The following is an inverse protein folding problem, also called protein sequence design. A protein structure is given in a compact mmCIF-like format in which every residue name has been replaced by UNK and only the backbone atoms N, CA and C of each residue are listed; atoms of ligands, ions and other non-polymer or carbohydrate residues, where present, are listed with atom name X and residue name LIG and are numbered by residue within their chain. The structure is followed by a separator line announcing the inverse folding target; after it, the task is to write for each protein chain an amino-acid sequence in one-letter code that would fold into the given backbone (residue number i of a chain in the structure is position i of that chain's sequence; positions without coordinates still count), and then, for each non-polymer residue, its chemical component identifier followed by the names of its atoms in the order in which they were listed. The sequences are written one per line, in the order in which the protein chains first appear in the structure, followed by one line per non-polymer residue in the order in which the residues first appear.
data_IF_510055895912
#
_entry.id   IF_510055895912
#
_cell.length_a   1.000
_cell.length_b   1.000
_cell.length_c   1.000
_cell.angle_alpha   90.00
_cell.angle_beta   90.00
_cell.angle_gamma   90.00
#
_symmetry.space_group_name_H-M   'P 1'
#
loop_
_entity.id
_entity.type
_entity.pdbx_description
1 polymer ?
#
# COMPACT_ATOMS: atom_id res chain seq x y z
N UNK A 1 32.10 -53.47 -24.15
CA UNK A 1 30.67 -53.85 -24.00
C UNK A 1 30.46 -52.71 -23.67
N UNK A 2 29.52 -51.91 -23.59
CA UNK A 2 28.66 -51.19 -24.28
C UNK A 2 27.54 -50.67 -22.74
N UNK A 3 26.72 -49.59 -22.99
CA UNK A 3 26.84 -48.76 -23.99
C UNK A 3 26.85 -47.14 -23.37
N UNK A 4 26.91 -46.29 -24.38
CA UNK A 4 26.57 -44.98 -23.96
C UNK A 4 25.05 -45.03 -24.14
N UNK A 5 23.97 -44.59 -23.00
CA UNK A 5 22.89 -44.33 -23.25
C UNK A 5 23.19 -42.44 -23.82
N UNK A 6 22.85 -42.92 -24.91
CA UNK A 6 22.71 -41.79 -26.20
C UNK A 6 21.33 -40.61 -25.64
N UNK A 7 21.31 -39.51 -24.86
CA UNK A 7 19.80 -38.75 -24.56
C UNK A 7 19.52 -39.00 -26.06
N UNK A 8 17.99 -39.39 -25.99
CA UNK A 8 16.68 -39.28 -26.88
C UNK A 8 16.79 -37.85 -27.26
N UNK A 9 16.87 -37.80 -27.96
CA UNK A 9 16.16 -36.60 -28.93
C UNK A 9 14.82 -36.21 -28.53
N UNK A 10 14.05 -36.15 -27.38
CA UNK A 10 12.96 -35.96 -27.11
C UNK A 10 12.28 -34.55 -27.80
N UNK A 11 12.76 -34.11 -27.90
CA UNK A 11 12.49 -32.96 -28.61
C UNK A 11 11.56 -32.77 -29.63
N UNK A 12 12.24 -33.75 -30.89
CA UNK A 12 11.81 -33.94 -31.89
C UNK A 12 10.42 -34.76 -32.00
N UNK A 13 10.78 -35.64 -31.31
CA UNK A 13 9.46 -36.64 -31.24
C UNK A 13 8.09 -35.71 -30.18
N UNK A 14 8.46 -35.51 -29.47
CA UNK A 14 7.52 -34.36 -28.75
C UNK A 14 7.07 -32.97 -29.65
N UNK A 15 8.01 -32.80 -30.34
CA UNK A 15 7.34 -31.63 -31.47
C UNK A 15 6.33 -32.38 -32.46
N UNK A 16 6.76 -33.63 -32.94
CA UNK A 16 5.85 -34.56 -34.23
C UNK A 16 4.18 -34.44 -33.40
N UNK A 17 4.55 -35.37 -32.23
CA UNK A 17 3.29 -35.26 -31.02
C UNK A 17 2.23 -34.56 -30.83
N UNK A 18 3.09 -32.96 -30.40
CA UNK A 18 2.34 -31.39 -30.88
C UNK A 18 2.24 -31.27 -31.93
N UNK A 19 2.72 -31.47 -32.69
CA UNK A 19 1.85 -31.21 -34.18
C UNK A 19 0.80 -32.24 -35.09
N UNK A 20 1.00 -33.83 -34.98
CA UNK A 20 0.01 -34.67 -34.82
C UNK A 20 -1.48 -33.99 -34.07
N UNK A 21 -1.26 -33.65 -32.78
CA UNK A 21 -2.38 -33.27 -31.77
C UNK A 21 -3.01 -31.96 -32.58
N UNK A 22 -2.67 -31.03 -33.00
CA UNK A 22 -2.56 -29.73 -33.24
C UNK A 22 -3.69 -29.93 -34.45
N UNK A 23 -3.14 -30.64 -35.45
CA UNK A 23 -3.97 -31.13 -36.55
C UNK A 23 -4.95 -32.09 -36.39
N UNK A 24 -5.13 -33.03 -35.35
CA UNK A 24 -6.30 -33.51 -34.96
C UNK A 24 -7.33 -32.64 -34.46
N UNK A 25 -6.31 -31.42 -33.00
CA UNK A 25 -8.18 -30.37 -32.92
C UNK A 25 -8.60 -29.51 -33.82
N UNK A 26 -7.06 -29.19 -35.00
CA UNK A 26 -8.24 -28.50 -36.26
C UNK A 26 -9.07 -29.36 -36.96
N UNK A 27 -8.57 -30.45 -37.36
CA UNK A 27 -9.70 -30.81 -38.06
C UNK A 27 -11.33 -30.84 -37.16
N UNK A 28 -10.87 -31.12 -35.86
CA UNK A 28 -12.41 -30.95 -35.00
C UNK A 28 -12.55 -30.03 -34.99
N UNK A 29 -12.33 -29.22 -34.66
CA UNK A 29 -12.15 -27.30 -34.59
C UNK A 29 -13.30 -27.13 -36.08
N UNK A 30 -12.77 -27.58 -37.40
CA UNK A 30 -13.10 -27.50 -38.74
C UNK A 30 -14.52 -28.07 -38.61
N UNK A 31 -14.90 -29.45 -38.33
CA UNK A 31 -15.94 -30.23 -38.39
C UNK A 31 -16.89 -29.63 -37.22
N UNK A 32 -16.19 -29.62 -36.09
CA UNK A 32 -17.09 -28.23 -35.45
C UNK A 32 -17.76 -27.34 -35.69
N UNK A 33 -16.92 -26.45 -36.74
CA UNK A 33 -17.85 -25.01 -37.29
C UNK A 33 -18.68 -25.36 -38.57
N UNK A 34 -18.62 -26.58 -39.45
CA UNK A 34 -18.98 -27.25 -40.21
C UNK A 34 -20.34 -27.34 -39.85
N UNK A 35 -20.21 -27.90 -38.88
CA UNK A 35 -22.32 -28.83 -38.36
C UNK A 35 -22.62 -27.42 -37.92
N UNK A 36 -21.96 -26.45 -36.20
CA UNK A 36 -22.49 -26.17 -35.77
C UNK A 36 -22.35 -24.23 -35.82
N UNK A 37 -21.83 -23.66 -37.15
CA UNK A 37 -21.50 -22.19 -37.35
C UNK A 37 -22.34 -21.50 -37.15
N UNK A 38 -24.11 -22.00 -37.62
CA UNK A 38 -25.55 -21.19 -36.87
C UNK A 38 -25.41 -21.03 -35.96
N UNK A 39 -25.61 -22.02 -34.99
CA UNK A 39 -25.43 -22.03 -32.99
C UNK A 39 -24.76 -21.66 -32.74
N UNK A 40 -23.01 -21.54 -33.44
CA UNK A 40 -22.21 -20.75 -32.62
C UNK A 40 -22.23 -19.03 -33.30
N UNK A 41 -23.17 -18.53 -34.29
CA UNK A 41 -23.53 -17.62 -34.07
C UNK A 41 -24.71 -17.23 -34.00
N UNK A 42 -25.19 -17.84 -33.57
CA UNK A 42 -26.88 -17.60 -32.46
C UNK A 42 -26.28 -17.43 -30.67
N UNK A 43 -25.42 -18.05 -30.38
CA UNK A 43 -24.90 -17.57 -29.29
C UNK A 43 -24.19 -16.35 -28.86
N UNK A 44 -23.35 -16.14 -30.02
CA UNK A 44 -22.35 -14.94 -30.23
C UNK A 44 -23.70 -13.90 -30.15
N UNK A 45 -24.63 -13.91 -31.11
CA UNK A 45 -25.71 -12.79 -30.95
C UNK A 45 -26.06 -12.84 -29.31
N UNK A 46 -26.08 -13.62 -28.74
CA UNK A 46 -26.54 -13.60 -27.15
C UNK A 46 -25.84 -12.76 -26.99
N UNK A 47 -25.10 -13.07 -26.35
CA UNK A 47 -23.65 -12.54 -25.90
C UNK A 47 -23.72 -11.13 -26.22
N UNK A 48 -23.41 -10.69 -27.42
CA UNK A 48 -23.96 -9.48 -28.10
C UNK A 48 -25.11 -8.44 -27.57
N UNK A 49 -26.11 -9.21 -27.14
CA UNK A 49 -26.94 -9.12 -26.85
C UNK A 49 -27.04 -8.45 -25.57
N UNK A 50 -26.69 -9.56 -24.69
CA UNK A 50 -26.43 -9.26 -22.99
C UNK A 50 -25.40 -7.98 -22.65
N UNK A 51 -24.03 -8.03 -23.71
CA UNK A 51 -23.19 -6.55 -23.46
C UNK A 51 -23.69 -5.73 -24.01
N UNK A 52 -24.75 -5.07 -25.32
CA UNK A 52 -26.04 -4.11 -25.21
C UNK A 52 -26.82 -4.00 -24.44
N UNK A 53 -27.40 -5.10 -23.85
CA UNK A 53 -28.69 -5.26 -22.72
C UNK A 53 -27.70 -4.23 -21.04
N UNK A 54 -26.50 -4.23 -20.74
CA UNK A 54 -26.07 -4.02 -19.92
C UNK A 54 -25.47 -2.48 -20.39
N UNK A 55 -25.03 -2.13 -21.83
CA UNK A 55 -24.53 -0.69 -22.39
C UNK A 55 -26.66 -0.14 -22.09
N UNK A 56 -27.10 -0.23 -22.48
CA UNK A 56 -28.23 0.06 -22.44
C UNK A 56 -29.17 0.72 -20.84
N UNK A 57 -28.20 0.48 -19.67
CA UNK A 57 -28.43 1.42 -18.49
C UNK A 57 -27.31 2.83 -18.64
N UNK A 58 -26.60 2.52 -19.28
CA UNK A 58 -25.56 3.38 -19.39
C UNK A 58 -25.50 4.71 -20.60
N UNK A 59 -26.23 4.33 -21.70
CA UNK A 59 -25.98 4.98 -22.68
C UNK A 59 -27.34 5.51 -23.18
N UNK A 60 -28.22 6.65 -23.58
CA UNK A 60 -29.14 7.43 -23.89
C UNK A 60 -29.37 6.53 -25.41
N UNK A 61 -31.17 6.58 -25.51
CA UNK A 61 -32.17 6.51 -26.62
C UNK A 61 -31.37 6.93 -28.00
N UNK A 62 -30.71 8.20 -27.95
CA UNK A 62 -29.74 8.56 -28.69
C UNK A 62 -28.59 8.46 -29.44
N UNK A 63 -27.94 7.81 -28.46
CA UNK A 63 -26.87 7.52 -29.06
C UNK A 63 -26.50 6.65 -30.28
N UNK A 64 -25.47 7.25 -31.12
CA UNK A 64 -25.02 6.64 -32.42
C UNK A 64 -23.74 5.90 -32.28
N UNK A 65 -23.21 4.83 -33.16
CA UNK A 65 -22.31 4.32 -33.22
C UNK A 65 -22.21 4.34 -34.47
N UNK A 66 -21.28 4.71 -34.92
CA UNK A 66 -20.36 4.83 -36.18
C UNK A 66 -19.94 3.33 -37.11
N UNK A 67 -21.04 2.87 -38.08
CA UNK A 67 -20.12 1.84 -38.86
C UNK A 67 -20.30 1.69 -40.18
N UNK A 68 -19.12 1.57 -40.51
CA UNK A 68 -19.07 1.76 -42.13
C UNK A 68 -19.41 2.40 -43.01
N UNK A 69 -19.27 3.94 -42.41
CA UNK A 69 -19.70 4.82 -43.05
C UNK A 69 -20.64 6.20 -42.04
N UNK A 70 -21.36 5.10 -42.04
CA UNK A 70 -23.12 5.51 -41.55
C UNK A 70 -22.96 5.48 -40.18
N UNK A 71 -23.74 6.64 -39.49
CA UNK A 71 -24.39 6.72 -38.25
C UNK A 71 -25.62 5.98 -38.37
N UNK A 72 -25.39 4.97 -36.55
CA UNK A 72 -26.38 4.32 -36.48
C UNK A 72 -26.90 4.12 -35.11
N UNK A 73 -28.26 4.61 -34.96
CA UNK A 73 -28.71 5.17 -33.35
C UNK A 73 -28.37 3.30 -32.46
N UNK A 74 -28.14 3.34 -31.52
CA UNK A 74 -28.01 2.46 -30.82
C UNK A 74 -29.29 1.47 -30.16
N UNK A 75 -30.30 2.68 -30.31
CA UNK A 75 -32.00 2.30 -29.84
C UNK A 75 -32.09 1.14 -30.66
N UNK A 76 -32.22 1.75 -32.13
CA UNK A 76 -32.70 0.94 -33.21
C UNK A 76 -32.00 0.04 -33.68
N UNK A 77 -30.65 -0.33 -33.40
CA UNK A 77 -30.17 -1.50 -33.39
C UNK A 77 -30.67 -2.77 -32.37
N UNK A 78 -30.73 -2.38 -31.01
CA UNK A 78 -30.79 -3.25 -30.21
C UNK A 78 -32.16 -3.58 -30.26
N UNK A 79 -33.69 -3.00 -29.70
CA UNK A 79 -35.10 -3.12 -29.73
C UNK A 79 -35.38 -3.42 -31.18
N UNK A 80 -34.98 -3.17 -32.14
CA UNK A 80 -35.78 -3.10 -33.45
C UNK A 80 -36.82 -1.97 -33.86
N UNK A 81 -36.78 -1.72 -35.27
CA UNK A 81 -38.32 -0.54 -35.37
C UNK A 81 -39.48 -1.46 -35.60
N UNK A 82 -40.93 -0.82 -35.10
CA UNK A 82 -41.64 -1.97 -35.16
C UNK A 82 -42.36 -2.02 -36.67
N UNK A 83 -41.31 -2.89 -37.47
CA UNK A 83 -41.87 -3.16 -38.60
C UNK A 83 -40.74 -3.15 -39.62
N UNK A 84 -39.49 -2.44 -39.56
CA UNK A 84 -38.68 -2.35 -40.73
C UNK A 84 -37.75 -2.76 -40.68
N UNK A 85 -36.90 -2.85 -39.16
CA UNK A 85 -36.00 -3.62 -39.26
C UNK A 85 -35.65 -4.50 -37.69
N UNK A 86 -35.25 -5.96 -37.81
CA UNK A 86 -35.68 -6.84 -36.59
C UNK A 86 -34.61 -6.42 -35.65
N UNK A 87 -34.39 -5.94 -34.61
CA UNK A 87 -33.56 -5.55 -33.38
C UNK A 87 -32.65 -7.27 -33.13
N UNK A 88 -31.64 -6.95 -32.58
CA UNK A 88 -30.67 -8.32 -32.58
C UNK A 88 -31.47 -9.31 -31.94
N UNK A 89 -32.50 -8.96 -30.99
CA UNK A 89 -33.00 -10.24 -30.36
C UNK A 89 -34.50 -10.49 -31.41
N UNK A 90 -34.73 -9.94 -32.81
CA UNK A 90 -36.06 -10.25 -33.50
C UNK A 90 -35.15 -11.22 -34.79
N UNK A 91 -34.17 -11.02 -35.00
CA UNK A 91 -33.32 -11.32 -36.26
C UNK A 91 -33.55 -12.94 -36.07
N UNK A 92 -34.01 -13.91 -37.01
CA UNK A 92 -33.77 -15.55 -37.46
C UNK A 92 -32.78 -15.88 -37.37
N UNK A 93 -32.03 -17.15 -36.97
CA UNK A 93 -31.11 -17.49 -36.78
C UNK A 93 -30.12 -17.48 -38.33
N UNK A 94 -31.08 -17.94 -39.11
CA UNK A 94 -30.65 -18.18 -40.75
C UNK A 94 -30.19 -17.02 -41.49
N UNK A 95 -30.51 -16.03 -40.73
CA UNK A 95 -30.04 -14.80 -41.47
C UNK A 95 -28.92 -14.27 -40.76
N UNK A 96 -28.54 -14.62 -39.62
CA UNK A 96 -27.14 -14.66 -39.26
C UNK A 96 -25.92 -14.46 -39.74
N UNK A 97 -25.99 -13.64 -40.95
CA UNK A 97 -24.12 -13.28 -41.84
C UNK A 97 -23.42 -12.79 -40.56
N UNK A 98 -21.70 -12.83 -40.88
CA UNK A 98 -21.27 -11.73 -40.62
C UNK A 98 -21.67 -10.50 -40.85
N UNK A 99 -21.94 -10.08 -41.36
CA UNK A 99 -22.36 -8.42 -41.18
C UNK A 99 -22.87 -8.10 -40.21
N UNK A 100 -24.09 -8.97 -40.16
CA UNK A 100 -24.74 -8.95 -38.64
C UNK A 100 -23.94 -8.92 -37.20
N UNK A 101 -23.43 -10.35 -37.44
CA UNK A 101 -22.27 -10.65 -36.33
C UNK A 101 -20.87 -9.01 -36.10
N UNK A 102 -20.47 -8.27 -37.29
CA UNK A 102 -19.87 -7.08 -37.40
C UNK A 102 -20.57 -5.88 -36.80
N UNK A 103 -21.70 -5.88 -37.02
CA UNK A 103 -22.93 -5.09 -36.86
C UNK A 103 -22.91 -5.03 -35.40
N UNK A 104 -23.10 -6.00 -34.75
CA UNK A 104 -23.96 -6.38 -33.25
C UNK A 104 -22.25 -6.12 -32.51
N UNK A 105 -21.00 -6.59 -32.84
CA UNK A 105 -20.14 -6.06 -32.48
C UNK A 105 -19.81 -4.76 -32.27
N UNK A 106 -19.99 -3.95 -33.60
CA UNK A 106 -19.95 -2.21 -33.58
C UNK A 106 -21.03 -1.58 -32.27
N UNK A 107 -21.64 -2.25 -32.27
CA UNK A 107 -23.11 -1.75 -31.33
C UNK A 107 -22.49 -1.98 -29.97
N UNK A 108 -22.19 -3.15 -29.66
CA UNK A 108 -21.71 -3.27 -28.15
C UNK A 108 -20.18 -2.34 -27.89
N UNK A 109 -19.66 -3.01 -28.48
CA UNK A 109 -18.04 -2.44 -28.15
C UNK A 109 -17.85 -1.05 -28.28
N UNK A 110 -17.96 -0.41 -28.99
CA UNK A 110 -18.01 0.96 -29.07
C UNK A 110 -18.21 1.99 -28.08
N UNK A 111 -19.59 1.93 -27.59
CA UNK A 111 -20.22 2.50 -25.80
C UNK A 111 -18.90 1.77 -25.31
N UNK A 112 -18.44 0.68 -25.08
CA UNK A 112 -17.80 0.28 -23.94
C UNK A 112 -16.31 0.71 -24.16
N UNK A 113 -16.07 1.21 -25.19
CA UNK A 113 -14.85 1.75 -25.40
C UNK A 113 -14.24 3.12 -23.92
N UNK A 114 -15.44 3.61 -23.70
CA UNK A 114 -15.17 5.05 -22.84
C UNK A 114 -15.13 4.05 -21.66
N UNK A 115 -15.84 3.60 -20.98
CA UNK A 115 -15.59 2.62 -19.96
C UNK A 115 -14.18 1.67 -19.84
N UNK A 116 -13.99 1.62 -20.29
CA UNK A 116 -12.65 1.30 -20.06
C UNK A 116 -11.36 1.69 -20.48
N UNK A 117 -11.57 2.71 -21.31
CA UNK A 117 -10.55 3.91 -21.54
C UNK A 117 -10.53 4.44 -19.98
N UNK A 118 -11.25 4.58 -19.41
CA UNK A 118 -11.38 5.16 -17.72
C UNK A 118 -11.10 4.39 -16.71
N UNK A 119 -11.25 3.14 -16.84
CA UNK A 119 -10.78 2.01 -16.23
C UNK A 119 -9.37 1.81 -15.97
N UNK A 120 -8.78 1.87 -17.37
CA UNK A 120 -7.69 2.00 -17.59
C UNK A 120 -6.33 3.19 -17.34
N UNK A 121 -6.93 4.22 -17.87
CA UNK A 121 -6.65 5.50 -16.83
C UNK A 121 -6.46 5.48 -16.04
N UNK A 122 -8.01 5.72 -14.72
CA UNK A 122 -7.39 5.16 -13.56
C UNK A 122 -6.06 3.78 -12.90
N UNK A 123 -6.26 2.78 -13.57
CA UNK A 123 -5.57 1.64 -13.16
C UNK A 123 -4.26 2.59 -13.46
N UNK A 124 -3.98 2.64 -14.42
CA UNK A 124 -2.23 3.62 -14.51
C UNK A 124 -1.95 4.91 -13.75
N UNK A 125 -3.23 5.44 -13.52
CA UNK A 125 -2.58 6.81 -12.29
C UNK A 125 -2.24 6.22 -11.14
N UNK A 126 -3.46 5.14 -10.99
CA UNK A 126 -2.76 4.23 -9.80
C UNK A 126 -1.47 3.72 -9.35
N UNK A 127 -0.97 2.58 -10.63
CA UNK A 127 -0.04 2.09 -10.68
C UNK A 127 1.03 3.84 -10.26
N UNK A 128 1.02 4.39 -10.71
CA UNK A 128 1.89 5.96 -10.81
C UNK A 128 2.16 6.04 -9.71
N UNK A 129 0.66 6.07 -8.58
CA UNK A 129 0.91 7.21 -7.41
C UNK A 129 1.21 5.79 -6.61
N UNK A 130 0.45 4.86 -6.42
CA UNK A 130 0.11 3.76 -5.50
C UNK A 130 0.65 2.45 -6.13
N UNK A 131 1.61 2.47 -6.84
CA UNK A 131 1.87 1.07 -7.30
C UNK A 131 3.40 0.91 -6.35
N UNK A 132 3.42 -0.53 -6.07
CA UNK A 132 4.73 -1.29 -5.68
C UNK A 132 6.30 -0.77 -6.09
N UNK A 133 6.78 0.04 -5.08
CA UNK A 133 8.00 0.60 -5.39
C UNK A 133 7.82 2.42 -5.46
N UNK A 134 7.03 2.76 -5.55
CA UNK A 134 6.71 4.17 -4.86
C UNK A 134 5.93 4.70 -3.93
N UNK A 135 5.09 3.61 -3.45
CA UNK A 135 4.37 3.98 -1.65
C UNK A 135 5.83 3.80 -0.82
N UNK A 136 7.00 3.29 -0.56
CA UNK A 136 7.81 2.62 0.63
C UNK A 136 8.39 2.98 0.24
N UNK A 137 9.36 3.32 -0.66
CA UNK A 137 10.56 4.16 -1.79
C UNK A 137 10.32 5.91 -1.28
N UNK A 138 10.75 6.32 -0.37
CA UNK A 138 11.07 7.38 -0.11
C UNK A 138 12.24 8.12 0.18
N UNK A 139 12.78 9.37 -0.42
CA UNK A 139 14.12 9.41 0.21
C UNK A 139 13.69 10.61 2.04
N UNK A 140 13.71 9.76 2.64
CA UNK A 140 13.58 10.83 4.20
C UNK A 140 14.71 11.44 4.59
N UNK A 141 14.43 12.45 4.96
CA UNK A 141 15.79 13.30 6.10
C UNK A 141 15.55 12.27 7.29
N UNK A 142 16.94 12.80 8.04
CA UNK A 142 17.20 12.45 9.55
C UNK A 142 15.49 12.60 9.79
N UNK A 143 14.83 14.00 10.45
CA UNK A 143 13.75 13.81 11.27
C UNK A 143 12.57 13.02 10.75
N UNK A 144 12.82 12.76 9.10
CA UNK A 144 11.32 12.15 8.64
C UNK A 144 11.76 10.59 8.78
N UNK A 145 13.17 9.99 9.48
CA UNK A 145 13.46 8.88 9.61
C UNK A 145 12.72 8.62 11.25
N UNK A 146 13.30 9.46 12.14
CA UNK A 146 12.94 9.50 13.64
C UNK A 146 11.18 9.60 13.30
N UNK A 147 10.35 10.17 12.73
CA UNK A 147 9.27 9.96 12.83
C UNK A 147 8.63 9.19 12.71
N UNK A 148 9.28 8.29 11.41
CA UNK A 148 8.74 7.06 10.79
C UNK A 148 8.75 5.21 11.82
N UNK A 149 10.45 5.54 12.76
CA UNK A 149 10.69 4.65 13.26
C UNK A 149 9.79 5.17 14.46
N UNK A 150 9.17 6.33 15.21
CA UNK A 150 8.93 6.61 16.58
C UNK A 150 7.20 5.49 16.83
N UNK A 151 6.67 5.17 15.42
CA UNK A 151 5.79 4.31 15.40
C UNK A 151 5.99 3.08 15.65
N UNK A 152 7.63 2.76 15.50
CA UNK A 152 7.55 1.29 15.77
C UNK A 152 8.16 1.05 17.13
N UNK A 153 8.94 2.16 17.43
CA UNK A 153 10.33 1.95 18.74
C UNK A 153 9.49 3.80 19.64
N UNK A 154 8.42 2.96 20.45
CA UNK A 154 7.83 4.82 21.23
C UNK A 154 8.85 5.66 22.08
N UNK A 155 9.66 4.83 22.56
CA UNK A 155 11.51 5.21 23.47
C UNK A 155 11.47 6.69 22.24
N UNK A 156 11.48 6.33 21.37
CA UNK A 156 12.03 7.88 20.85
C UNK A 156 10.89 8.71 19.88
N UNK A 157 9.74 8.28 20.74
CA UNK A 157 8.59 9.33 20.36
C UNK A 157 8.74 10.81 20.98
N UNK A 158 9.45 11.37 22.07
CA UNK A 158 9.56 12.26 22.04
C UNK A 158 10.69 13.29 21.30
N UNK A 159 11.44 12.49 20.98
CA UNK A 159 12.33 13.24 19.69
C UNK A 159 12.09 13.38 18.06
N UNK A 160 11.01 13.14 18.12
CA UNK A 160 9.76 13.22 17.03
C UNK A 160 9.38 14.67 17.39
N UNK A 161 8.99 14.95 18.12
CA UNK A 161 8.27 16.52 18.19
C UNK A 161 9.74 17.35 18.81
N UNK A 162 10.72 17.02 19.80
CA UNK A 162 11.58 17.47 20.50
C UNK A 162 13.25 17.22 20.20
N UNK A 163 13.85 18.61 19.25
CA UNK A 163 15.25 18.25 18.49
C UNK A 163 16.03 19.09 19.68
N UNK A 164 16.87 17.86 20.28
CA UNK A 164 18.35 18.46 21.10
C UNK A 164 18.83 19.48 19.93
N UNK A 165 19.13 19.51 19.06
CA UNK A 165 20.47 20.34 18.47
C UNK A 165 19.67 21.87 18.30
N UNK A 166 18.39 22.21 18.73
CA UNK A 166 17.74 23.52 18.78
C UNK A 166 18.11 24.12 19.95
N UNK A 167 18.67 23.28 21.11
CA UNK A 167 18.80 23.99 22.15
C UNK A 167 20.14 24.82 21.85
N UNK A 168 20.34 25.85 22.69
CA UNK A 168 21.62 26.35 22.69
C UNK A 168 22.61 26.01 22.95
N UNK A 169 23.42 25.57 22.34
CA UNK A 169 24.63 24.55 22.79
C UNK A 169 25.56 25.02 23.71
N UNK A 170 26.22 24.94 24.56
CA UNK A 170 26.96 25.10 25.52
C UNK A 170 28.26 25.47 24.62
N UNK A 171 29.02 26.49 24.95
CA UNK A 171 30.38 26.36 24.56
C UNK A 171 31.13 25.70 25.40
N UNK A 172 32.34 25.24 25.26
CA UNK A 172 32.97 25.03 26.32
C UNK A 172 33.90 26.00 26.62
N UNK A 173 33.78 25.53 28.52
CA UNK A 173 34.11 26.95 29.23
C UNK A 173 33.37 28.09 29.51
N UNK A 174 32.07 27.91 28.96
CA UNK A 174 31.07 29.08 29.32
C UNK A 174 30.62 28.84 30.87
N UNK A 175 29.86 29.62 31.57
CA UNK A 175 29.65 29.67 32.98
C UNK A 175 28.54 28.67 33.01
N UNK A 176 27.80 27.98 34.05
CA UNK A 176 26.75 27.28 34.04
C UNK A 176 25.82 27.67 34.32
N UNK A 177 24.68 27.70 33.90
CA UNK A 177 23.52 28.25 33.86
C UNK A 177 22.92 27.95 35.23
N UNK A 178 22.13 28.86 35.83
CA UNK A 178 21.24 28.58 37.02
C UNK A 178 19.93 27.84 36.85
N UNK A 179 19.25 27.66 35.67
CA UNK A 179 18.35 26.49 34.98
C UNK A 179 19.13 25.69 34.45
N UNK A 180 18.82 24.60 34.11
CA UNK A 180 19.37 23.74 32.99
C UNK A 180 18.35 23.43 31.71
N UNK A 181 18.80 23.23 30.95
CA UNK A 181 17.58 22.92 29.25
C UNK A 181 17.25 21.60 29.64
N UNK A 182 15.61 21.39 29.44
CA UNK A 182 15.44 20.06 29.71
C UNK A 182 16.10 19.17 28.64
N UNK A 183 17.37 19.32 27.55
CA UNK A 183 18.26 18.02 27.41
C UNK A 183 19.45 18.46 27.44
N UNK A 184 19.60 18.97 29.10
CA UNK A 184 21.31 18.73 29.63
C UNK A 184 21.80 17.54 29.78
N UNK A 185 22.88 17.97 28.99
CA UNK A 185 24.07 17.18 29.27
C UNK A 185 24.28 16.82 30.93
N UNK A 186 25.26 15.76 31.56
CA UNK A 186 25.55 15.37 33.04
C UNK A 186 26.73 16.35 33.36
N UNK A 187 26.36 17.17 34.12
CA UNK A 187 27.48 17.68 34.69
C UNK A 187 28.33 17.59 34.93
N UNK A 188 29.57 17.85 34.66
CA UNK A 188 31.16 17.31 35.16
C UNK A 188 31.21 17.83 37.16
N UNK A 189 32.21 17.24 37.68
CA UNK A 189 32.35 17.48 38.73
C UNK A 189 32.68 19.13 39.27
N UNK A 190 33.30 20.24 38.64
CA UNK A 190 33.78 21.11 38.35
C UNK A 190 32.48 22.14 37.98
N UNK A 191 32.06 21.61 36.80
CA UNK A 191 30.78 22.43 37.21
C UNK A 191 29.25 22.13 37.31
N UNK A 192 29.33 21.00 38.90
CA UNK A 192 28.12 21.21 39.90
C UNK A 192 28.85 21.51 41.13
N UNK A 193 29.99 22.15 41.12
CA UNK A 193 30.40 22.43 42.40
C UNK A 193 29.51 24.55 42.09
N UNK A 194 30.14 24.63 40.95
CA UNK A 194 29.67 26.18 40.16
C UNK A 194 28.21 26.18 40.41
N UNK A 195 27.37 24.83 39.69
CA UNK A 195 25.65 24.73 39.99
C UNK A 195 24.88 25.34 41.27
N UNK A 196 26.12 24.48 42.07
CA UNK A 196 25.35 24.41 43.95
C UNK A 196 25.86 25.58 44.24
N UNK A 197 26.78 26.72 43.94
CA UNK A 197 27.31 27.63 44.27
C UNK A 197 28.31 27.08 45.79
N UNK A 198 28.86 26.00 45.62
CA UNK A 198 29.81 25.52 46.61
C UNK A 198 31.24 25.76 46.71
N UNK A 199 31.79 27.29 47.47
CA UNK A 199 33.59 27.51 47.54
C UNK A 199 34.22 26.65 47.67
N UNK A 200 35.11 26.85 46.97
CA UNK A 200 36.52 26.00 46.65
C UNK A 200 37.70 26.47 46.90
N UNK A 201 37.18 27.47 48.37
CA UNK A 201 38.80 28.43 48.53
C UNK A 201 40.24 27.35 48.41
N UNK A 202 41.37 27.94 48.08
CA UNK A 202 42.53 26.98 48.08
C UNK A 202 42.61 25.66 47.44
N UNK A 203 41.66 25.36 46.38
CA UNK A 203 41.73 24.54 45.54
C UNK A 203 40.67 23.16 46.50
N UNK A 204 40.24 23.51 47.96
CA UNK A 204 39.74 22.64 48.89
C UNK A 204 38.05 22.66 48.57
N UNK A 205 37.20 21.87 48.38
CA UNK A 205 35.91 22.02 48.62
C UNK A 205 35.77 22.11 50.00
N UNK A 206 34.27 22.88 50.31
CA UNK A 206 33.99 23.21 51.44
C UNK A 206 33.15 21.64 51.96
N UNK A 207 33.09 20.99 52.81
CA UNK A 207 32.76 19.75 53.09
C UNK A 207 31.22 19.82 53.78
N UNK A 208 31.18 20.93 54.08
CA UNK A 208 29.53 21.46 54.87
C UNK A 208 28.61 21.43 53.88
N UNK A 209 29.03 22.79 53.03
CA UNK A 209 28.45 23.12 51.69
C UNK A 209 28.13 21.95 50.54
N UNK A 210 29.50 20.77 50.71
CA UNK A 210 29.37 19.74 49.92
C UNK A 210 27.80 18.91 50.14
N UNK A 211 27.94 18.82 51.63
CA UNK A 211 27.23 17.96 52.05
C UNK A 211 25.72 18.17 52.01
N UNK A 212 25.30 19.74 52.37
CA UNK A 212 24.27 20.02 52.05
C UNK A 212 23.21 19.80 51.07
N UNK A 213 24.29 20.20 49.86
CA UNK A 213 23.74 19.92 48.51
C UNK A 213 23.89 18.14 48.04
N UNK A 214 24.44 16.81 48.61
CA UNK A 214 24.30 15.49 48.63
C UNK A 214 22.75 15.27 49.57
N UNK A 215 22.51 15.90 50.44
CA UNK A 215 21.37 16.16 51.42
C UNK A 215 20.01 16.31 50.39
N UNK A 216 20.21 17.25 49.93
CA UNK A 216 19.00 17.71 49.03
C UNK A 216 19.08 17.05 47.87
N UNK A 217 19.96 15.77 47.43
CA UNK A 217 20.19 15.36 46.24
C UNK A 217 18.96 13.80 46.35
N UNK A 218 18.92 13.29 48.09
CA UNK A 218 18.36 12.29 48.29
C UNK A 218 16.92 12.11 48.14
N UNK A 219 16.19 13.75 48.35
CA UNK A 219 14.96 13.98 47.72
C UNK A 219 14.18 12.89 48.65
N UNK A 220 12.51 12.94 48.68
CA UNK A 220 12.14 12.44 49.99
C UNK A 220 12.23 11.28 50.34
N UNK A 221 11.66 11.04 51.40
CA UNK A 221 11.61 10.16 51.97
C UNK A 221 10.42 9.08 51.75
N UNK A 222 10.62 7.50 51.51
CA UNK A 222 9.87 6.77 50.90
C UNK A 222 8.81 6.76 51.47
N UNK A 223 7.63 7.00 51.18
CA UNK A 223 6.12 7.13 51.98
C UNK A 223 5.16 5.96 51.26
N UNK A 224 5.53 5.33 50.32
CA UNK A 224 4.62 4.30 49.85
C UNK A 224 4.39 5.07 48.37
N UNK A 225 3.97 3.85 47.45
CA UNK A 225 3.75 4.08 46.13
C UNK A 225 3.05 4.91 45.72
N UNK A 226 1.79 5.23 46.21
CA UNK A 226 1.23 6.26 46.03
C UNK A 226 1.72 7.97 46.40
N UNK A 227 2.68 8.00 47.11
CA UNK A 227 3.18 9.18 47.61
C UNK A 227 4.10 9.55 46.76
N UNK A 228 4.61 9.27 45.71
CA UNK A 228 5.71 9.39 44.92
C UNK A 228 4.79 10.45 43.66
N UNK A 229 5.48 11.36 42.93
CA UNK A 229 5.73 11.79 41.62
C UNK A 229 4.76 10.73 40.84
N UNK A 230 3.86 11.30 39.78
CA UNK A 230 3.00 9.86 38.73
C UNK A 230 3.81 9.51 37.86
N UNK A 231 5.16 10.22 37.47
CA UNK A 231 6.10 9.66 36.70
C UNK A 231 6.99 8.70 37.26
N UNK A 232 7.31 8.81 39.08
CA UNK A 232 7.75 7.95 39.60
C UNK A 232 6.84 6.50 39.65
N UNK A 233 5.81 6.46 39.19
CA UNK A 233 4.57 5.45 40.02
C UNK A 233 4.56 4.86 38.72
N UNK A 234 4.82 5.48 37.37
CA UNK A 234 5.23 4.68 36.18
C UNK A 234 5.94 3.70 35.81
N UNK A 235 7.15 4.35 36.69
CA UNK A 235 8.65 3.65 36.20
C UNK A 235 8.33 2.69 37.10
N UNK A 236 8.12 2.62 38.37
CA UNK A 236 7.80 1.57 39.73
C UNK A 236 7.13 0.86 39.30
N UNK A 237 5.95 0.33 38.67
CA UNK A 237 5.08 -0.29 38.55
C UNK A 237 5.75 -0.93 37.20
N UNK A 238 6.50 -0.41 35.86
CA UNK A 238 7.22 -1.34 34.93
C UNK A 238 8.50 -1.96 36.42
N UNK A 239 8.88 -1.50 36.55
CA UNK A 239 9.72 -1.83 37.33
C UNK A 239 9.32 -3.75 38.19
N UNK A 240 8.42 -3.10 38.94
CA UNK A 240 7.68 -4.16 39.36
C UNK A 240 7.00 -5.64 38.45
N UNK A 241 6.43 -4.92 37.54
CA UNK A 241 5.90 -5.57 36.40
C UNK A 241 7.47 -6.09 35.58
N UNK A 242 8.15 -6.17 35.38
CA UNK A 242 9.47 -6.66 35.01
C UNK A 242 10.25 -7.76 35.92
N UNK A 243 10.15 -7.24 37.14
CA UNK A 243 10.59 -8.11 38.51
C UNK A 243 9.82 -9.66 38.77
N UNK A 244 8.29 -9.46 38.21
CA UNK A 244 7.07 -10.20 38.37
C UNK A 244 7.36 -10.63 36.81
N UNK A 245 8.52 -10.85 36.18
CA UNK A 245 8.83 -11.44 34.52
C UNK A 245 6.85 -11.07 33.80
N UNK A 246 6.81 -10.43 33.73
CA UNK A 246 5.70 -9.78 33.23
C UNK A 246 6.26 -8.41 32.24
N UNK A 247 7.23 -9.01 31.41
CA UNK A 247 7.59 -8.27 30.44
C UNK A 247 6.45 -7.44 29.18
N UNK A 248 5.56 -7.82 28.98
CA UNK A 248 4.82 -7.40 27.84
C UNK A 248 3.71 -6.10 28.61
N UNK A 249 3.47 -6.24 29.77
CA UNK A 249 2.62 -5.54 30.44
C UNK A 249 3.69 -4.09 30.61
N UNK A 250 4.77 -4.42 31.37
CA UNK A 250 5.81 -3.52 31.68
C UNK A 250 6.45 -3.17 30.20
N UNK A 251 6.72 -3.20 29.13
CA UNK A 251 6.85 -2.74 27.99
C UNK A 251 5.60 -1.98 27.03
N UNK A 252 4.45 -2.58 27.25
CA UNK A 252 3.16 -1.56 27.36
C UNK A 252 2.94 -0.21 27.92
N UNK A 253 3.70 -0.07 29.05
CA UNK A 253 3.90 0.80 29.89
C UNK A 253 4.58 1.87 29.81
N UNK A 254 5.95 1.59 29.01
CA UNK A 254 6.90 2.37 28.82
C UNK A 254 7.10 2.80 27.35
N UNK A 255 6.01 2.08 26.31
CA UNK A 255 5.96 1.93 24.97
C UNK A 255 6.65 1.31 24.32
#
# INVERSE_FOLDING_TARGET
MAGGQQAENTLYENAIGWMILLAVIGVLVWLFWYYFDGEVRDLVRWIRYCEMWLISLFVGDDYSVFFRGKELNFDYGFKGDDGKYPGVAGLPKEKLNYYYLSLFGALSMQPLKIPFVILYTAGALWCMFAGPGNQYRRRMNLQGLIERQSKVFPIIAPFASFDPSKQPPRPPGSPVPAELPAFAEALGPEEWLAYNSIPAPDGKIDPNAAERAFIKQLGERWKGPNAIAPYKQVLLAAFCLKAARKRKDADAMLG
#
